data_IF_990894724457
#
_entry.id   IF_990894724457
#
_cell.length_a   1.000
_cell.length_b   1.000
_cell.length_c   1.000
_cell.angle_alpha   90.00
_cell.angle_beta   90.00
_cell.angle_gamma   90.00
#
_symmetry.space_group_name_H-M   'P 1'
#
loop_
_entity.id
_entity.type
_entity.pdbx_description
1 polymer ?
#
# COMPACT_ATOMS: atom_id res chain seq x y z
N UNK A 1 -34.23 41.52 -4.24
CA UNK A 1 -33.40 40.93 -2.76
C UNK A 1 -33.95 39.82 -2.27
N UNK A 2 -33.61 38.80 -2.69
CA UNK A 2 -34.40 37.30 -2.43
C UNK A 2 -33.63 37.08 -0.92
N UNK A 3 -34.78 37.08 0.41
CA UNK A 3 -34.06 36.89 1.22
C UNK A 3 -34.02 35.22 1.37
N UNK A 4 -33.11 34.79 1.39
CA UNK A 4 -33.17 32.73 1.17
C UNK A 4 -33.42 33.20 3.20
N UNK A 5 -33.73 31.72 3.26
CA UNK A 5 -34.31 31.55 4.87
C UNK A 5 -33.51 31.08 5.45
N UNK A 6 -33.38 31.36 6.85
CA UNK A 6 -32.15 31.12 7.89
C UNK A 6 -32.48 29.14 7.80
N UNK A 7 -33.44 28.83 8.03
CA UNK A 7 -33.39 27.66 7.31
C UNK A 7 -32.60 27.07 6.50
N UNK A 8 -32.61 27.14 5.38
CA UNK A 8 -32.14 26.87 4.21
C UNK A 8 -30.90 27.01 3.65
N UNK A 9 -30.51 28.32 4.70
CA UNK A 9 -28.90 28.84 5.45
C UNK A 9 -28.18 27.59 5.93
N UNK A 10 -28.73 27.34 6.99
CA UNK A 10 -28.29 25.84 7.81
C UNK A 10 -28.18 25.13 7.08
N UNK A 11 -29.42 24.29 6.17
CA UNK A 11 -28.95 22.95 5.42
C UNK A 11 -27.83 23.37 5.05
N UNK A 12 -28.11 24.06 3.84
CA UNK A 12 -26.79 24.45 2.84
C UNK A 12 -25.37 24.47 3.66
N UNK A 13 -25.39 25.17 4.95
CA UNK A 13 -24.04 24.89 5.60
C UNK A 13 -23.36 23.59 6.23
N UNK A 14 -24.76 22.67 6.64
CA UNK A 14 -24.53 21.61 6.79
C UNK A 14 -24.07 20.55 5.89
N UNK A 15 -24.74 21.05 4.69
CA UNK A 15 -24.18 19.62 3.40
C UNK A 15 -22.99 20.24 3.52
N UNK A 16 -22.57 21.69 3.30
CA UNK A 16 -20.86 21.85 2.76
C UNK A 16 -20.19 21.72 3.92
N UNK A 17 -20.55 21.49 4.99
CA UNK A 17 -19.80 20.77 6.76
C UNK A 17 -19.30 19.39 6.31
N UNK A 18 -20.72 18.54 5.87
CA UNK A 18 -20.25 17.05 5.81
C UNK A 18 -19.07 17.20 4.59
N UNK A 19 -19.77 17.74 3.27
CA UNK A 19 -18.68 17.35 2.34
C UNK A 19 -17.35 18.06 2.45
N UNK A 20 -17.21 19.39 3.39
CA UNK A 20 -15.49 19.75 3.92
C UNK A 20 -14.99 19.10 4.86
N UNK A 21 -15.98 18.22 5.65
CA UNK A 21 -15.35 17.47 6.80
C UNK A 21 -14.83 15.95 6.27
N UNK A 22 -15.66 15.35 4.89
CA UNK A 22 -15.11 14.45 4.47
C UNK A 22 -14.02 14.38 3.34
N UNK A 23 -13.85 15.69 2.92
CA UNK A 23 -12.50 15.53 2.01
C UNK A 23 -10.79 16.20 2.78
N UNK A 24 -11.00 16.63 3.90
CA UNK A 24 -10.17 16.78 5.04
C UNK A 24 -9.44 16.19 5.52
N UNK A 25 -9.15 14.86 5.53
CA UNK A 25 -8.99 13.98 6.32
C UNK A 25 -8.24 12.57 5.36
N UNK A 26 -8.84 12.80 3.70
CA UNK A 26 -7.98 12.07 2.74
C UNK A 26 -7.02 12.73 2.21
N UNK A 27 -5.81 11.50 2.59
CA UNK A 27 -4.38 12.12 1.72
C UNK A 27 -4.08 11.82 0.28
N UNK A 28 -4.59 10.50 -0.21
CA UNK A 28 -4.80 9.85 -1.95
C UNK A 28 -5.37 9.05 -1.87
N UNK A 29 -6.03 9.61 -2.94
CA UNK A 29 -7.21 8.67 -3.61
C UNK A 29 -6.44 8.23 -4.91
N UNK A 30 -6.51 6.70 -4.62
CA UNK A 30 -6.11 5.66 -6.11
C UNK A 30 -6.86 5.18 -6.80
N UNK A 31 -7.07 5.49 -8.24
CA UNK A 31 -8.23 4.58 -8.72
C UNK A 31 -7.34 3.56 -9.80
N UNK A 32 -7.74 2.16 -9.82
CA UNK A 32 -7.05 1.49 -10.65
C UNK A 32 -8.02 0.88 -11.58
N UNK A 33 -8.10 0.88 -12.63
CA UNK A 33 -9.06 -0.27 -14.07
C UNK A 33 -8.65 -1.05 -14.75
N UNK A 34 -9.14 -1.68 -14.66
CA UNK A 34 -8.89 -3.33 -15.27
C UNK A 34 -10.32 -3.13 -16.95
N UNK A 35 -10.05 -4.21 -17.06
CA UNK A 35 -11.17 -4.41 -18.54
C UNK A 35 -12.66 -4.26 -17.67
N UNK A 36 -12.28 -5.72 -16.49
CA UNK A 36 -13.76 -5.94 -15.50
C UNK A 36 -13.82 -5.35 -14.05
N UNK A 37 -13.07 -4.88 -13.85
CA UNK A 37 -13.11 -3.88 -12.69
C UNK A 37 -12.37 -2.59 -12.25
N UNK A 38 -13.18 -1.67 -11.37
CA UNK A 38 -12.57 -0.69 -10.44
C UNK A 38 -12.19 -0.83 -9.27
N UNK A 39 -10.65 0.05 -8.53
CA UNK A 39 -10.80 -0.27 -7.49
C UNK A 39 -10.10 0.90 -7.08
N UNK A 40 -10.93 1.56 -5.72
CA UNK A 40 -10.50 3.03 -5.59
C UNK A 40 -9.89 2.69 -3.66
N UNK A 41 -9.06 3.26 -3.64
CA UNK A 41 -7.82 2.79 -2.76
C UNK A 41 -7.69 4.26 -1.98
N UNK A 42 -8.36 4.13 -0.71
CA UNK A 42 -8.25 5.78 0.49
C UNK A 42 -6.97 5.39 1.44
N UNK A 43 -6.33 6.37 0.93
CA UNK A 43 -5.04 7.01 2.30
C UNK A 43 -5.46 7.91 2.69
N UNK A 44 -5.73 8.20 4.25
CA UNK A 44 -5.72 8.82 4.98
C UNK A 44 -4.19 10.37 4.89
N UNK A 45 -3.71 10.98 5.77
CA UNK A 45 -3.01 12.11 5.31
C UNK A 45 -2.09 11.60 6.33
N UNK A 46 -1.43 10.12 6.59
CA UNK A 46 -0.45 9.76 6.87
C UNK A 46 -0.24 8.63 6.12
N UNK A 47 -0.53 8.66 5.04
CA UNK A 47 -0.47 7.19 4.36
C UNK A 47 -1.09 6.03 5.37
N UNK A 48 -1.94 6.50 6.03
CA UNK A 48 -2.98 5.26 6.73
C UNK A 48 -4.01 4.58 5.83
N UNK A 49 -4.15 3.55 5.68
CA UNK A 49 -5.40 2.68 4.37
C UNK A 49 -6.43 3.06 5.92
N UNK A 50 -7.87 4.36 4.86
CA UNK A 50 -8.72 4.21 5.75
C UNK A 50 -9.96 3.19 5.15
N UNK A 51 -9.61 3.18 3.77
CA UNK A 51 -10.79 2.80 2.80
C UNK A 51 -10.17 2.40 1.74
N UNK A 52 -10.68 1.18 0.88
CA UNK A 52 -10.64 0.45 -0.34
C UNK A 52 -12.30 0.08 -1.19
N UNK A 53 -12.14 0.30 -2.25
CA UNK A 53 -14.00 0.25 -2.79
C UNK A 53 -13.46 -0.76 -4.17
N UNK A 54 -14.01 -1.87 -3.83
CA UNK A 54 -14.17 -2.82 -5.04
C UNK A 54 -15.65 -2.54 -6.09
N UNK A 55 -15.28 -1.85 -7.47
CA UNK A 55 -16.58 -2.15 -8.55
C UNK A 55 -16.01 -3.17 -9.11
N UNK A 56 -17.45 -3.75 -9.85
CA UNK A 56 -17.59 -4.87 -10.65
C UNK A 56 -18.24 -4.74 -11.61
N UNK A 57 -17.64 -4.75 -12.96
CA UNK A 57 -18.42 -4.66 -14.19
C UNK A 57 -19.21 -6.10 -14.43
N UNK A 58 -20.59 -6.41 -13.84
CA UNK A 58 -21.28 -7.34 -14.04
C UNK A 58 -21.73 -7.53 -15.04
N UNK A 59 -21.81 -6.41 -16.30
CA UNK A 59 -21.85 -6.92 -17.63
C UNK A 59 -21.23 -6.25 -18.58
N UNK A 60 -20.11 -6.81 -19.21
CA UNK A 60 -19.19 -6.29 -19.95
C UNK A 60 -19.80 -5.56 -20.86
N UNK A 61 -21.07 -5.75 -21.97
CA UNK A 61 -21.42 -5.27 -22.82
C UNK A 61 -22.09 -3.84 -22.61
N UNK A 62 -22.45 -3.54 -20.90
CA UNK A 62 -23.01 -2.60 -20.57
C UNK A 62 -21.61 -1.38 -20.42
N UNK A 63 -22.38 -0.21 -21.19
CA UNK A 63 -21.28 0.97 -21.25
C UNK A 63 -21.80 1.96 -20.19
N UNK A 64 -22.42 1.81 -19.16
CA UNK A 64 -23.34 2.68 -18.58
C UNK A 64 -22.06 2.42 -17.42
N UNK A 65 -21.57 1.08 -16.91
CA UNK A 65 -20.25 1.04 -16.25
C UNK A 65 -19.33 1.81 -16.29
N UNK A 66 -18.78 2.48 -17.95
CA UNK A 66 -17.60 3.09 -17.57
C UNK A 66 -18.04 4.43 -17.37
N UNK A 67 -19.45 4.69 -17.46
CA UNK A 67 -19.57 6.39 -17.11
C UNK A 67 -19.68 6.66 -15.91
N UNK A 68 -19.61 5.41 -14.65
CA UNK A 68 -19.54 5.62 -13.51
C UNK A 68 -17.96 5.59 -12.67
N UNK A 69 -17.28 5.44 -13.49
CA UNK A 69 -15.40 5.12 -13.17
C UNK A 69 -15.28 6.80 -13.35
N UNK A 70 -14.08 6.90 -12.25
CA UNK A 70 -13.41 8.11 -12.25
C UNK A 70 -12.77 8.33 -13.67
N UNK A 71 -12.59 10.02 -14.29
CA UNK A 71 -11.92 10.41 -15.28
C UNK A 71 -10.57 10.31 -15.63
N UNK A 72 -9.89 10.12 -14.55
CA UNK A 72 -8.60 9.89 -14.15
C UNK A 72 -8.25 8.44 -13.18
N UNK A 73 -7.82 7.83 -13.88
CA UNK A 73 -7.32 6.22 -13.41
C UNK A 73 -6.13 5.48 -14.00
N UNK A 74 -5.68 4.92 -12.83
CA UNK A 74 -4.27 4.12 -13.46
C UNK A 74 -5.04 3.01 -14.21
N UNK A 75 -4.32 2.50 -15.45
CA UNK A 75 -4.99 1.38 -16.14
C UNK A 75 -3.79 0.13 -15.73
N UNK A 76 -4.27 -1.40 -15.18
CA UNK A 76 -3.99 -1.54 -14.75
C UNK A 76 -4.47 -3.51 -15.92
N UNK A 77 -3.40 -4.48 -15.86
CA UNK A 77 -3.79 -5.89 -16.57
C UNK A 77 -4.42 -6.19 -15.42
N UNK A 78 -5.57 -6.99 -16.18
CA UNK A 78 -6.26 -8.18 -15.01
C UNK A 78 -6.10 -8.87 -13.81
N UNK A 79 -4.34 -9.56 -14.36
CA UNK A 79 -3.54 -10.27 -13.48
C UNK A 79 -3.20 -9.03 -11.90
N UNK A 80 -2.74 -8.04 -11.90
CA UNK A 80 -2.54 -6.69 -11.13
C UNK A 80 -3.54 -6.77 -10.17
N UNK A 81 -4.87 -6.11 -11.28
CA UNK A 81 -6.14 -5.95 -10.71
C UNK A 81 -6.66 -7.08 -9.39
N UNK A 82 -6.72 -8.29 -10.02
CA UNK A 82 -7.18 -9.35 -9.12
C UNK A 82 -5.97 -9.76 -7.79
N UNK A 83 -4.68 -9.09 -7.72
CA UNK A 83 -3.70 -9.05 -6.41
C UNK A 83 -4.64 -8.16 -5.89
N UNK A 84 -4.89 -6.92 -6.42
CA UNK A 84 -5.27 -5.68 -5.47
C UNK A 84 -6.46 -5.77 -4.75
N UNK A 85 -7.52 -6.35 -5.73
CA UNK A 85 -8.63 -6.81 -4.96
C UNK A 85 -8.74 -7.13 -4.10
N UNK A 86 -7.91 -8.50 -3.96
CA UNK A 86 -8.40 -9.28 -2.86
C UNK A 86 -7.24 -9.12 -1.39
N UNK A 87 -6.22 -8.01 -1.75
CA UNK A 87 -5.44 -6.71 -0.55
C UNK A 87 -6.39 -6.43 0.14
N UNK A 88 -7.14 -5.92 -0.59
CA UNK A 88 -8.72 -5.14 -0.38
C UNK A 88 -9.56 -5.72 0.66
N UNK A 89 -10.23 -7.23 -0.11
CA UNK A 89 -11.17 -7.81 0.73
C UNK A 89 -10.48 -8.15 2.02
N UNK A 90 -9.28 -8.62 2.10
CA UNK A 90 -8.67 -8.79 3.44
C UNK A 90 -8.62 -8.02 4.32
N UNK A 91 -8.42 -6.75 3.86
CA UNK A 91 -8.70 -5.39 4.44
C UNK A 91 -9.91 -5.23 5.24
N UNK A 92 -10.76 -5.39 4.14
CA UNK A 92 -12.14 -4.90 4.45
C UNK A 92 -12.37 -6.19 5.48
N UNK A 93 -12.15 -7.28 5.15
CA UNK A 93 -12.73 -8.63 6.48
C UNK A 93 -12.20 -8.32 7.48
N UNK A 94 -10.87 -7.67 7.67
CA UNK A 94 -10.17 -7.37 8.93
C UNK A 94 -10.86 -6.23 9.80
N UNK A 95 -11.36 -5.25 9.18
CA UNK A 95 -12.31 -3.83 9.66
C UNK A 95 -13.52 -4.70 10.23
N UNK A 96 -14.18 -4.98 9.85
CA UNK A 96 -15.50 -5.77 9.81
C UNK A 96 -14.84 -6.86 11.48
N UNK A 97 -14.28 -7.14 11.84
CA UNK A 97 -13.95 -7.78 12.82
C UNK A 97 -14.62 -9.36 12.77
N UNK A 98 -14.74 -9.74 11.71
CA UNK A 98 -15.21 -10.91 10.99
C UNK A 98 -14.65 -12.30 11.64
N UNK A 99 -15.55 -12.63 12.34
CA UNK A 99 -14.90 -14.50 13.38
C UNK A 99 -15.13 -15.67 12.37
N UNK A 100 -14.86 -15.64 10.98
CA UNK A 100 -15.13 -16.27 10.07
C UNK A 100 -13.05 -17.37 10.15
N UNK A 101 -12.71 -18.42 9.94
CA UNK A 101 -11.44 -18.67 10.15
C UNK A 101 -11.22 -17.72 8.95
N UNK A 102 -10.30 -17.64 8.74
CA UNK A 102 -9.12 -16.77 7.83
C UNK A 102 -8.94 -17.90 6.67
N UNK A 103 -9.26 -18.02 5.96
CA UNK A 103 -8.35 -19.14 4.86
C UNK A 103 -7.70 -18.31 4.31
N UNK A 104 -6.28 -19.10 4.23
CA UNK A 104 -5.06 -17.97 3.49
C UNK A 104 -5.32 -18.19 2.29
N UNK A 105 -5.63 -17.27 1.16
CA UNK A 105 -5.97 -17.14 0.08
C UNK A 105 -4.72 -16.36 -0.31
N UNK A 106 -3.98 -17.50 -1.25
CA UNK A 106 -2.63 -16.79 -1.51
C UNK A 106 -3.15 -16.27 -2.76
N UNK A 107 -2.72 -15.30 -3.18
CA UNK A 107 -2.54 -14.63 -4.88
C UNK A 107 -1.15 -14.89 -5.17
N UNK A 108 -1.04 -15.44 -5.84
CA UNK A 108 0.53 -15.33 -6.83
C UNK A 108 -0.15 -15.23 -8.16
N UNK A 109 1.11 -14.52 -8.37
CA UNK A 109 0.94 -14.36 -9.83
C UNK A 109 1.30 -15.08 -10.66
N UNK A 110 0.27 -15.60 -11.66
CA UNK A 110 -0.05 -16.59 -12.56
C UNK A 110 1.79 -17.05 -12.87
N UNK A 111 2.28 -18.25 -13.02
CA UNK A 111 3.57 -18.73 -13.52
C UNK A 111 4.65 -18.63 -12.32
N UNK A 112 4.63 -18.23 -11.21
CA UNK A 112 5.25 -17.75 -10.08
C UNK A 112 4.39 -18.81 -9.14
N UNK A 113 5.63 -19.03 -7.96
CA UNK A 113 5.18 -19.80 -6.64
C UNK A 113 5.19 -18.53 -5.47
N UNK A 114 5.99 -17.31 -5.23
CA UNK A 114 6.42 -16.82 -4.90
C UNK A 114 5.90 -15.32 -4.80
N UNK A 115 5.80 -14.76 -5.99
CA UNK A 115 5.15 -13.70 -6.24
C UNK A 115 3.61 -13.21 -5.79
N UNK A 116 3.36 -12.75 -4.95
CA UNK A 116 2.01 -12.47 -4.31
C UNK A 116 2.08 -12.20 -2.57
N UNK A 117 0.36 -12.45 -2.00
CA UNK A 117 0.66 -12.54 -0.53
C UNK A 117 0.92 -13.65 -0.13
N UNK A 118 2.04 -13.58 0.68
CA UNK A 118 2.42 -15.16 0.87
C UNK A 118 2.96 -16.03 -0.15
N UNK A 119 3.14 -17.47 -0.27
CA UNK A 119 3.69 -18.25 -1.29
C UNK A 119 2.87 -19.46 -1.23
N UNK A 120 2.48 -20.60 -2.53
CA UNK A 120 2.60 -21.72 -2.52
C UNK A 120 3.14 -22.58 -2.48
N UNK A 121 4.57 -22.25 -2.30
CA UNK A 121 5.57 -22.97 -2.90
C UNK A 121 6.04 -24.39 -1.48
N UNK A 122 6.00 -25.72 -2.26
CA UNK A 122 6.11 -26.59 -0.87
C UNK A 122 7.47 -26.54 -0.67
N UNK A 123 8.73 -26.31 -0.82
CA UNK A 123 9.98 -25.87 -0.28
C UNK A 123 10.63 -24.33 -0.92
N UNK A 124 11.72 -24.45 -0.33
CA UNK A 124 12.64 -23.36 -0.99
C UNK A 124 12.58 -22.62 -2.29
N UNK A 125 12.74 -24.17 -3.14
CA UNK A 125 13.51 -23.73 -4.53
C UNK A 125 12.65 -24.45 -5.27
N UNK A 126 11.35 -24.23 -4.94
CA UNK A 126 9.59 -24.46 -5.69
C UNK A 126 9.12 -23.42 -6.18
N UNK A 127 10.21 -23.24 -7.50
CA UNK A 127 9.74 -22.07 -8.63
C UNK A 127 8.61 -22.90 -9.53
N UNK A 128 7.77 -21.61 -9.86
CA UNK A 128 7.34 -21.46 -11.41
C UNK A 128 8.06 -21.13 -12.92
N UNK A 129 7.42 -21.65 -13.84
CA UNK A 129 7.64 -21.04 -15.24
C UNK A 129 8.56 -19.79 -15.37
N UNK A 130 8.35 -18.72 -14.15
CA UNK A 130 9.23 -18.12 -14.23
C UNK A 130 10.45 -17.44 -13.14
N UNK A 131 11.22 -18.50 -13.56
CA UNK A 131 11.80 -19.22 -12.65
C UNK A 131 12.82 -17.88 -12.06
N UNK A 132 13.22 -17.43 -12.50
CA UNK A 132 14.29 -16.00 -12.25
C UNK A 132 13.52 -15.03 -11.60
N UNK A 133 12.24 -14.66 -11.95
CA UNK A 133 11.28 -13.55 -11.41
C UNK A 133 10.88 -14.54 -10.00
N UNK A 134 10.78 -15.37 -9.94
CA UNK A 134 10.10 -16.35 -8.66
C UNK A 134 11.21 -16.56 -7.87
N UNK A 135 12.60 -16.44 -7.81
CA UNK A 135 13.51 -16.36 -7.46
C UNK A 135 13.65 -15.22 -6.96
N UNK A 136 13.30 -14.43 -6.97
CA UNK A 136 13.59 -12.85 -6.46
C UNK A 136 12.44 -12.57 -5.83
N UNK A 137 11.29 -12.98 -5.89
CA UNK A 137 9.87 -12.86 -4.71
C UNK A 137 10.62 -13.93 -3.46
N UNK A 138 10.93 -15.00 -3.50
CA UNK A 138 11.23 -15.73 -2.89
C UNK A 138 12.50 -15.05 -2.16
N UNK A 139 13.56 -14.69 -2.37
CA UNK A 139 14.42 -13.97 -1.90
C UNK A 139 13.79 -12.30 -0.86
N UNK A 140 13.37 -11.79 -1.96
CA UNK A 140 12.06 -10.60 -1.13
C UNK A 140 11.01 -11.40 0.33
N UNK A 141 10.59 -12.12 0.18
CA UNK A 141 9.91 -12.74 0.96
C UNK A 141 10.59 -13.43 2.47
N UNK A 142 12.27 -13.64 1.89
CA UNK A 142 12.81 -14.21 3.13
C UNK A 142 13.50 -13.39 3.70
N UNK A 143 13.08 -11.54 3.43
CA UNK A 143 13.48 -10.56 4.23
C UNK A 143 13.76 -10.58 6.26
N UNK A 144 14.86 -10.16 6.51
CA UNK A 144 15.25 -10.53 7.86
C UNK A 144 14.00 -9.78 8.50
N UNK A 145 13.76 -8.84 8.42
CA UNK A 145 13.09 -7.57 8.55
C UNK A 145 11.66 -7.34 7.88
N UNK A 146 10.46 -7.77 8.55
CA UNK A 146 9.67 -7.25 7.24
C UNK A 146 8.05 -7.16 8.60
N UNK A 147 7.37 -6.27 8.40
CA UNK A 147 5.89 -5.95 9.10
C UNK A 147 4.95 -6.14 8.22
N UNK A 148 4.22 -8.03 8.28
CA UNK A 148 2.71 -7.94 7.59
C UNK A 148 1.71 -6.58 7.80
N UNK A 149 0.58 -6.93 7.06
CA UNK A 149 -0.48 -6.02 7.56
C UNK A 149 -0.95 -6.12 8.28
N UNK A 150 -0.96 -4.54 8.85
CA UNK A 150 -1.84 -4.42 10.48
C UNK A 150 -0.75 -5.43 11.78
N UNK A 151 0.20 -5.50 11.45
CA UNK A 151 1.24 -5.97 12.49
C UNK A 151 2.01 -5.00 12.94
N UNK A 152 2.37 -5.61 13.86
CA UNK A 152 3.44 -4.52 15.17
C UNK A 152 4.51 -5.27 15.12
N UNK A 153 5.73 -4.50 14.63
CA UNK A 153 6.95 -5.30 15.15
C UNK A 153 8.64 -4.02 15.48
N UNK A 154 9.08 -4.12 16.74
CA UNK A 154 10.11 -3.27 17.22
C UNK A 154 9.37 -1.53 17.38
N UNK A 155 8.28 -1.72 17.46
CA UNK A 155 7.48 -0.66 18.03
C UNK A 155 6.88 0.36 17.11
N UNK A 156 6.72 -0.49 15.41
CA UNK A 156 6.71 -0.07 14.19
C UNK A 156 5.44 -0.89 14.28
N UNK A 157 4.12 -0.12 13.79
CA UNK A 157 3.05 -0.74 13.00
C UNK A 157 2.87 -0.68 11.84
N UNK A 158 2.69 -1.35 10.75
CA UNK A 158 2.44 -1.09 9.11
C UNK A 158 0.84 -1.17 9.67
N UNK A 159 0.28 0.12 8.85
CA UNK A 159 -1.15 0.31 8.97
C UNK A 159 -1.65 0.54 7.38
N UNK A 160 -0.65 -0.07 6.38
CA UNK A 160 -0.92 -0.28 5.11
C UNK A 160 -1.44 -1.83 4.53
N UNK A 161 -1.56 -1.99 3.89
CA UNK A 161 -2.28 -3.41 2.40
C UNK A 161 -1.33 -4.72 2.54
N UNK A 162 -0.30 -4.20 2.43
CA UNK A 162 1.31 -4.95 2.55
C UNK A 162 2.24 -5.02 3.07
N UNK A 163 3.08 -6.38 3.57
CA UNK A 163 4.13 -6.45 3.92
C UNK A 163 5.21 -5.03 3.82
N UNK A 164 5.48 -4.91 4.85
CA UNK A 164 6.50 -3.49 4.72
C UNK A 164 8.04 -4.22 5.02
N UNK A 165 8.86 -4.27 3.84
CA UNK A 165 10.34 -4.83 4.24
C UNK A 165 11.03 -4.29 4.53
N UNK A 166 12.41 -4.32 5.06
CA UNK A 166 13.84 -3.35 5.44
C UNK A 166 14.07 -2.81 3.80
N UNK A 167 14.29 -1.77 3.55
CA UNK A 167 14.59 -0.64 3.15
C UNK A 167 16.49 -1.63 1.69
N UNK A 168 17.10 -2.31 2.30
CA UNK A 168 17.78 -2.86 1.76
C UNK A 168 16.99 -4.40 1.08
N UNK A 169 16.12 -4.85 1.21
CA UNK A 169 15.72 -5.57 0.85
C UNK A 169 14.86 -5.08 -0.10
N UNK A 170 13.81 -4.09 -0.22
CA UNK A 170 12.97 -3.90 -1.15
C UNK A 170 14.48 -3.23 -2.81
N UNK A 171 15.60 -2.32 -2.40
CA UNK A 171 16.46 -1.99 -3.10
C UNK A 171 17.23 -3.82 -3.66
N UNK A 172 17.02 -4.77 -3.36
CA UNK A 172 18.02 -5.97 -3.67
C UNK A 172 16.62 -6.61 -4.60
N UNK A 173 15.80 -6.62 -4.15
CA UNK A 173 14.03 -6.71 -5.21
C UNK A 173 13.87 -6.20 -6.53
N UNK A 174 14.52 -4.65 -6.20
CA UNK A 174 14.10 -3.97 -6.90
C UNK A 174 15.21 -4.27 -8.27
N UNK A 175 16.20 -4.49 -7.81
CA UNK A 175 17.51 -4.78 -8.75
C UNK A 175 17.26 -6.17 -9.30
N UNK A 176 17.00 -7.11 -8.59
CA UNK A 176 16.68 -8.37 -9.02
C UNK A 176 15.51 -8.62 -10.30
N UNK A 177 14.88 -7.95 -9.94
CA UNK A 177 13.65 -7.77 -11.24
C UNK A 177 14.09 -6.78 -12.20
N UNK A 178 14.61 -6.06 -11.82
CA UNK A 178 15.29 -5.30 -13.38
C UNK A 178 16.69 -6.25 -13.90
N UNK A 179 17.01 -7.36 -13.50
CA UNK A 179 17.68 -7.76 -14.17
C UNK A 179 17.28 -9.15 -14.43
N UNK A 180 16.07 -9.64 -14.42
CA UNK A 180 15.23 -10.83 -15.39
C UNK A 180 15.01 -10.28 -16.53
N UNK A 181 15.06 -10.92 -17.50
CA UNK A 181 14.52 -10.86 -18.47
C UNK A 181 13.30 -11.64 -19.09
N UNK A 182 12.35 -12.12 -18.32
CA UNK A 182 11.29 -12.88 -18.28
C UNK A 182 10.00 -11.88 -18.02
N UNK A 183 8.98 -11.55 -18.94
CA UNK A 183 8.29 -10.49 -19.08
C UNK A 183 7.59 -10.58 -17.60
N UNK A 184 7.49 -11.46 -16.64
CA UNK A 184 6.32 -11.23 -15.41
C UNK A 184 7.32 -10.72 -14.52
N UNK A 185 8.93 -10.25 -14.76
CA UNK A 185 9.36 -9.22 -13.95
C UNK A 185 9.12 -7.90 -14.03
N UNK A 186 8.54 -7.56 -15.35
CA UNK A 186 8.44 -5.93 -15.73
C UNK A 186 6.57 -5.88 -15.03
N UNK A 187 5.96 -6.41 -15.44
CA UNK A 187 4.64 -6.59 -14.47
C UNK A 187 4.87 -6.41 -12.96
N UNK A 188 5.49 -7.56 -12.10
CA UNK A 188 5.76 -7.47 -11.26
C UNK A 188 6.56 -6.10 -10.67
N UNK A 189 7.66 -5.67 -11.17
CA UNK A 189 8.04 -4.66 -10.56
C UNK A 189 7.51 -3.27 -10.68
N UNK A 190 6.47 -3.08 -11.99
CA UNK A 190 4.99 -2.25 -12.44
C UNK A 190 4.36 -1.94 -10.69
N UNK A 191 3.79 -3.46 -10.68
CA UNK A 191 2.78 -3.60 -9.51
C UNK A 191 3.26 -3.17 -7.78
N UNK A 192 4.35 -3.25 -7.70
CA UNK A 192 5.01 -3.35 -6.18
C UNK A 192 5.46 -2.04 -6.47
N UNK A 193 6.26 -1.43 -7.62
CA UNK A 193 6.98 -0.33 -7.26
C UNK A 193 6.72 0.45 -7.41
N UNK A 194 5.86 0.95 -8.64
CA UNK A 194 4.58 2.27 -9.42
C UNK A 194 3.69 2.06 -8.58
N UNK A 195 2.83 1.15 -8.21
CA UNK A 195 1.75 0.94 -7.82
C UNK A 195 1.35 1.05 -6.59
N UNK A 196 1.64 -0.44 -5.94
CA UNK A 196 1.63 -0.61 -4.26
C UNK A 196 2.36 0.43 -3.46
N UNK A 197 3.25 0.71 -3.82
CA UNK A 197 4.54 1.31 -3.50
C UNK A 197 4.52 1.34 -1.72
N UNK A 198 4.99 0.20 -1.35
CA UNK A 198 4.97 0.09 0.39
C UNK A 198 6.08 1.02 0.60
N UNK A 199 5.66 1.64 1.82
CA UNK A 199 6.94 2.38 2.58
C UNK A 199 7.80 1.41 3.17
N UNK A 200 9.19 1.56 2.91
CA UNK A 200 9.96 0.30 3.47
C UNK A 200 11.09 0.66 5.05
N UNK A 201 11.57 -0.47 5.42
CA UNK A 201 11.91 -0.04 7.10
C UNK A 201 13.37 0.59 7.20
N UNK A 202 13.51 1.53 7.52
CA UNK A 202 14.82 2.71 7.59
C UNK A 202 15.16 2.09 8.91
N UNK A 203 16.55 2.42 9.59
CA UNK A 203 16.71 2.45 10.69
C UNK A 203 17.94 3.64 10.74
N UNK A 204 17.02 4.65 11.35
CA UNK A 204 17.76 5.76 11.58
C UNK A 204 18.90 6.11 12.90
N UNK A 205 19.64 6.51 12.67
CA UNK A 205 20.62 6.62 13.64
C UNK A 205 19.41 7.17 14.82
N UNK A 206 19.74 7.16 16.05
CA UNK A 206 19.30 7.57 17.39
C UNK A 206 20.23 8.97 17.46
N UNK A 207 19.49 10.00 17.82
CA UNK A 207 20.01 11.57 17.93
C UNK A 207 19.59 11.94 19.55
N UNK A 208 21.02 12.08 19.73
CA UNK A 208 21.05 12.77 21.57
C UNK A 208 21.56 14.29 21.04
N UNK A 209 20.15 15.24 21.34
CA UNK A 209 20.51 16.78 21.77
C UNK A 209 21.60 17.08 22.94
N UNK A 210 22.70 17.90 22.10
CA UNK A 210 23.79 17.99 23.13
C UNK A 210 23.70 19.55 23.36
N UNK A 211 22.52 20.29 22.42
CA UNK A 211 22.64 21.70 22.84
C UNK A 211 20.82 21.92 22.51
N UNK A 212 20.22 23.01 24.11
CA UNK A 212 18.79 22.85 23.91
C UNK A 212 18.89 24.93 23.93
N UNK A 213 17.30 25.27 23.18
CA UNK A 213 17.58 26.77 23.05
C UNK A 213 16.99 27.11 24.78
N UNK A 214 17.74 27.94 25.68
CA UNK A 214 16.89 28.55 26.83
C UNK A 214 15.72 28.82 26.79
N UNK A 215 15.64 29.87 25.85
CA UNK A 215 13.98 30.09 25.52
C UNK A 215 12.88 29.13 25.36
N UNK A 216 13.15 28.09 24.43
CA UNK A 216 11.77 27.47 24.28
C UNK A 216 11.98 26.07 24.18
N UNK A 217 13.45 25.25 24.71
CA UNK A 217 13.55 23.76 25.42
C UNK A 217 13.84 23.28 24.01
N UNK A 218 13.07 23.96 22.81
CA UNK A 218 13.74 23.33 22.03
C UNK A 218 15.15 22.55 21.39
N UNK A 219 15.43 21.18 21.16
CA UNK A 219 17.24 21.04 20.69
C UNK A 219 17.33 21.86 19.71
N UNK A 220 18.63 22.37 19.33
CA UNK A 220 19.55 22.75 18.55
C UNK A 220 20.49 22.34 17.65
N UNK A 221 21.31 21.33 18.69
CA UNK A 221 22.13 20.82 17.91
C UNK A 221 22.07 19.20 18.44
N UNK A 222 21.75 18.16 17.75
CA UNK A 222 21.58 16.92 17.85
C UNK A 222 22.84 16.25 16.98
N UNK A 223 23.30 15.26 17.31
CA UNK A 223 24.30 14.28 17.30
C UNK A 223 23.82 12.30 17.18
N UNK A 224 24.05 12.13 15.77
CA UNK A 224 23.96 10.45 16.38
C UNK A 224 24.43 9.67 17.02
N UNK A 225 24.22 8.72 17.83
CA UNK A 225 24.81 8.04 19.13
C UNK A 225 24.69 6.41 18.38
N UNK A 226 25.69 6.45 18.49
CA UNK A 226 26.09 4.99 17.13
C UNK A 226 26.00 3.71 18.13
N UNK A 227 26.17 4.24 19.46
CA UNK A 227 25.84 2.51 20.65
C UNK A 227 24.38 2.34 20.79
N UNK A 228 23.73 3.15 20.27
CA UNK A 228 21.96 3.29 20.89
C UNK A 228 21.83 2.24 19.37
N UNK A 229 20.58 1.49 20.31
CA UNK A 229 19.83 0.49 18.71
C UNK A 229 19.01 2.07 17.94
N UNK A 230 19.20 1.54 16.37
CA UNK A 230 18.86 2.64 15.80
C UNK A 230 17.03 2.59 15.60
N UNK A 231 16.37 3.72 15.32
CA UNK A 231 15.10 3.51 15.43
C UNK A 231 14.50 3.19 14.47
N UNK A 232 13.82 2.48 13.90
CA UNK A 232 13.20 1.89 12.94
C UNK A 232 12.29 2.88 12.55
N UNK A 233 11.95 3.38 11.51
CA UNK A 233 10.54 4.28 10.81
C UNK A 233 10.78 4.08 9.18
N UNK A 234 9.14 3.80 9.36
CA UNK A 234 8.65 3.71 7.72
C UNK A 234 9.79 4.72 6.78
N UNK A 235 9.80 5.20 5.70
CA UNK A 235 9.74 5.58 4.25
C UNK A 235 9.54 5.42 3.09
N UNK A 236 9.26 6.14 2.75
CA UNK A 236 9.22 6.03 1.29
C UNK A 236 10.15 5.28 0.41
N UNK A 237 9.65 4.41 -0.83
CA UNK A 237 10.75 4.02 -1.35
C UNK A 237 11.25 4.72 -2.47
N UNK A 238 12.45 4.85 -2.63
CA UNK A 238 13.64 5.95 -3.66
C UNK A 238 13.43 5.97 -4.66
N UNK A 239 13.00 5.13 -5.50
CA UNK A 239 13.17 4.38 -7.01
C UNK A 239 11.38 4.27 -7.54
N UNK A 240 11.15 3.73 -8.44
CA UNK A 240 10.46 3.63 -9.55
C UNK A 240 10.31 2.70 -10.29
N UNK A 241 10.00 1.70 -10.75
CA UNK A 241 10.01 0.33 -11.99
C UNK A 241 10.10 1.22 -12.93
#
# INVERSE_FOLDING_TARGET
>A
MYLLSTTLKIYVWLLLLDAAYSDAQVGRRIFLQSQTRGLEIIYGVNDTLENCFIAKNENPTDQSYAATLPTSFIPVSETLMASVTESCDVFQRDLKGSLKPRRKRFIIYPGTKWCGIGNIAKHDFDFGRYTFTDSCCRMHDSCPVSIGPFKTLMGLTNLGLFTSSDCKCEADFYHCLKSSHEPAAEEIGDIYFNIIRPDCISFAPSLICTSRSKLTGKCMVAHPQLDLPRNPQFVPLPFSF
#
